data_IF_551063273133
#
_entry.id   IF_551063273133
#
_cell.length_a   1.000
_cell.length_b   1.000
_cell.length_c   1.000
_cell.angle_alpha   90.00
_cell.angle_beta   90.00
_cell.angle_gamma   90.00
#
_symmetry.space_group_name_H-M   'P 1'
#
loop_
_entity.id
_entity.type
_entity.pdbx_description
1 polymer ?
#
# COMPACT_ATOMS: atom_id res chain seq x y z
N UNK A 1 6.60 -15.81 7.66
CA UNK A 1 6.20 -14.82 6.13
C UNK A 1 7.56 -13.91 5.66
N UNK A 2 7.87 -14.34 4.14
CA UNK A 2 8.87 -13.19 3.22
C UNK A 2 8.76 -12.31 3.31
N UNK A 3 7.66 -11.74 3.49
CA UNK A 3 7.37 -10.09 3.64
C UNK A 3 7.75 -9.65 5.01
N UNK A 4 7.16 -11.02 6.46
CA UNK A 4 8.00 -9.98 7.55
C UNK A 4 9.63 -10.30 7.75
N UNK A 5 10.35 -11.05 6.76
CA UNK A 5 11.54 -11.26 6.54
C UNK A 5 12.20 -10.16 6.30
N UNK A 6 11.37 -9.66 5.14
CA UNK A 6 11.93 -8.59 3.96
C UNK A 6 11.49 -7.43 4.79
N UNK A 7 10.65 -6.62 5.93
CA UNK A 7 10.24 -5.91 6.98
C UNK A 7 11.32 -5.60 8.11
N UNK A 8 12.07 -6.86 8.33
CA UNK A 8 13.03 -7.14 9.15
C UNK A 8 14.48 -6.45 9.15
N UNK A 9 14.86 -7.17 7.63
CA UNK A 9 15.85 -7.07 6.61
C UNK A 9 15.76 -5.57 6.70
N UNK A 10 15.19 -4.98 6.32
CA UNK A 10 14.92 -3.48 5.10
C UNK A 10 14.75 -2.32 6.66
N UNK A 11 13.79 -2.52 7.46
CA UNK A 11 13.30 -2.02 8.25
C UNK A 11 13.59 -1.73 9.99
N UNK A 12 14.17 -2.83 9.74
CA UNK A 12 14.33 -3.48 11.48
C UNK A 12 13.12 -4.05 12.19
N UNK A 13 12.15 -4.20 11.35
CA UNK A 13 10.50 -3.99 11.77
C UNK A 13 10.16 -5.61 11.83
N UNK A 14 10.12 -6.46 12.99
CA UNK A 14 9.81 -7.72 12.77
C UNK A 14 7.97 -7.91 13.29
N UNK A 15 7.72 -7.43 11.92
CA UNK A 15 6.30 -7.72 12.04
C UNK A 15 5.81 -8.20 10.28
N UNK A 16 4.76 -8.54 10.18
CA UNK A 16 4.36 -9.12 8.55
C UNK A 16 3.26 -7.83 8.50
N UNK A 17 3.32 -8.03 7.49
CA UNK A 17 2.27 -6.54 6.60
C UNK A 17 1.78 -6.75 5.21
N UNK A 18 0.57 -6.23 4.78
CA UNK A 18 0.07 -6.41 3.40
C UNK A 18 1.19 -5.30 2.68
N UNK A 19 1.81 -4.26 2.52
CA UNK A 19 2.74 -3.92 1.29
C UNK A 19 3.66 -3.14 2.26
N UNK A 20 4.81 -3.30 1.25
CA UNK A 20 6.43 -2.19 1.67
C UNK A 20 6.33 -1.60 0.88
N UNK A 21 6.72 0.00 0.91
CA UNK A 21 7.45 0.59 -0.14
C UNK A 21 9.24 1.03 0.04
N UNK A 22 10.09 1.04 -1.02
CA UNK A 22 11.21 1.17 -0.45
C UNK A 22 11.70 2.54 -1.71
N UNK A 23 11.36 3.55 -1.41
CA UNK A 23 12.04 4.24 -2.23
C UNK A 23 13.37 4.55 -2.43
N UNK A 24 13.92 4.51 -3.96
CA UNK A 24 15.32 5.00 -4.38
C UNK A 24 16.10 6.16 -4.41
N UNK A 25 17.09 6.00 -4.25
CA UNK A 25 17.71 7.22 -4.11
C UNK A 25 17.75 8.53 -5.45
N UNK A 26 16.91 8.90 -5.30
CA UNK A 26 16.61 10.47 -6.36
C UNK A 26 18.01 11.05 -7.39
N UNK A 27 17.99 10.52 -8.70
CA UNK A 27 18.85 10.84 -10.25
C UNK A 27 18.10 10.95 -10.87
N UNK A 28 18.30 11.92 -12.39
CA UNK A 28 18.09 12.14 -13.54
C UNK A 28 17.89 10.61 -13.72
N UNK A 29 16.37 10.49 -14.19
CA UNK A 29 15.62 9.13 -14.68
C UNK A 29 16.08 7.77 -14.31
N UNK A 30 16.15 8.02 -12.30
CA UNK A 30 16.29 6.96 -11.55
C UNK A 30 14.83 6.78 -11.42
N UNK A 31 14.40 5.35 -11.58
CA UNK A 31 13.27 4.26 -11.01
C UNK A 31 12.77 5.17 -9.52
N UNK A 32 11.28 5.30 -9.51
CA UNK A 32 11.00 5.88 -8.08
C UNK A 32 11.21 4.78 -6.76
N UNK A 33 11.26 3.36 -7.32
CA UNK A 33 10.96 2.47 -6.15
C UNK A 33 11.07 1.42 -6.27
N UNK A 34 10.95 0.28 -4.99
CA UNK A 34 9.96 -1.30 -5.27
C UNK A 34 8.40 -1.06 -4.57
N UNK A 35 7.81 -1.91 -4.77
CA UNK A 35 6.99 -2.22 -3.74
C UNK A 35 6.63 -3.63 -4.01
N UNK A 36 6.52 -4.27 -2.86
CA UNK A 36 6.25 -5.62 -2.25
C UNK A 36 4.90 -6.05 -1.25
N UNK A 37 4.48 -6.71 -2.47
CA UNK A 37 2.85 -6.98 -1.57
C UNK A 37 3.22 -8.43 -1.50
N UNK A 38 2.35 -8.60 -0.08
CA UNK A 38 1.95 -10.00 0.53
C UNK A 38 0.67 -10.32 -0.08
N UNK A 39 1.01 -11.54 -1.47
CA UNK A 39 -0.12 -12.20 -2.23
C UNK A 39 -1.05 -13.02 -0.94
N UNK A 40 -0.50 -13.49 0.32
CA UNK A 40 -0.83 -14.25 1.30
C UNK A 40 -2.19 -13.43 2.02
N UNK A 41 -1.78 -12.35 2.11
CA UNK A 41 -2.57 -11.04 2.81
C UNK A 41 -3.08 -10.67 1.47
N UNK A 42 -3.23 -10.43 0.51
CA UNK A 42 -4.60 -10.08 -0.33
C UNK A 42 -5.33 -11.31 -0.78
N UNK A 43 -4.78 -12.35 -0.67
CA UNK A 43 -6.01 -13.30 -0.63
C UNK A 43 -7.05 -13.69 0.77
N UNK A 44 -6.74 -13.35 1.54
CA UNK A 44 -7.41 -13.46 2.96
C UNK A 44 -8.06 -12.22 2.82
N UNK A 45 -7.68 -11.02 3.09
CA UNK A 45 -8.53 -9.85 2.51
C UNK A 45 -9.36 -9.78 1.77
N UNK A 46 -9.06 -10.10 0.37
CA UNK A 46 -9.73 -10.09 -0.97
C UNK A 46 -11.11 -11.27 -0.12
N UNK A 47 -10.90 -12.15 0.45
CA UNK A 47 -11.90 -12.99 0.61
C UNK A 47 -13.00 -12.94 1.51
N UNK A 48 -12.19 -12.14 2.74
CA UNK A 48 -12.71 -11.04 4.34
C UNK A 48 -13.76 -10.45 3.61
N UNK A 49 -13.21 -9.63 2.57
CA UNK A 49 -13.92 -8.23 2.31
C UNK A 49 -15.20 -8.50 0.63
N UNK A 50 -15.00 -9.70 0.27
CA UNK A 50 -15.24 -10.19 -0.37
C UNK A 50 -15.66 -9.20 -2.03
N UNK A 51 -14.50 -9.14 -2.43
CA UNK A 51 -13.93 -8.45 -3.46
C UNK A 51 -12.68 -9.15 -4.46
N UNK A 52 -12.80 -9.13 -5.41
CA UNK A 52 -11.39 -9.48 -6.16
C UNK A 52 -9.87 -9.65 -5.67
N UNK A 53 -9.43 -10.53 -5.50
CA UNK A 53 -7.52 -10.36 -5.61
C UNK A 53 -6.91 -9.36 -6.38
N UNK A 54 -7.62 -9.06 -7.46
CA UNK A 54 -7.04 -8.21 -8.04
C UNK A 54 -7.06 -6.82 -8.05
N UNK A 55 -8.61 -6.24 -7.56
CA UNK A 55 -9.05 -5.20 -6.96
C UNK A 55 -8.16 -5.27 -5.53
N UNK A 56 -7.43 -6.14 -4.44
CA UNK A 56 -7.35 -5.90 -3.48
C UNK A 56 -5.56 -5.70 -4.22
N UNK A 57 -4.80 -6.07 -5.13
CA UNK A 57 -3.80 -5.40 -5.08
C UNK A 57 -3.43 -4.29 -5.93
N UNK A 58 -4.63 -3.58 -6.56
CA UNK A 58 -4.89 -2.45 -6.71
C UNK A 58 -4.77 -1.03 -6.47
N UNK A 59 -5.60 -1.57 -4.80
CA UNK A 59 -5.60 -0.69 -3.44
C UNK A 59 -4.34 -0.59 -2.91
N UNK A 60 -3.49 -1.61 -2.57
CA UNK A 60 -2.36 -2.32 -2.29
C UNK A 60 -1.02 -1.48 -3.03
N UNK A 61 -1.07 -1.10 -4.82
CA UNK A 61 -0.31 -0.69 -5.16
C UNK A 61 -0.56 0.70 -5.51
N UNK A 62 -1.57 0.97 -5.53
CA UNK A 62 -1.84 2.64 -4.84
C UNK A 62 -1.32 3.21 -4.24
N UNK A 63 -1.61 2.67 -3.16
CA UNK A 63 -1.26 3.04 -1.49
C UNK A 63 0.20 3.27 -1.34
N UNK A 64 0.97 1.96 -2.20
CA UNK A 64 2.86 2.37 -1.81
C UNK A 64 3.12 3.03 -3.53
N UNK A 65 2.08 2.89 -4.33
CA UNK A 65 2.96 4.14 -5.00
C UNK A 65 2.96 5.72 -4.90
N UNK A 66 1.42 6.30 -4.20
CA UNK A 66 1.30 7.24 -3.40
C UNK A 66 3.02 7.35 -2.40
N UNK A 67 3.05 6.41 -1.64
CA UNK A 67 4.99 6.50 -0.60
C UNK A 67 5.22 6.77 -1.45
N UNK A 68 5.86 6.14 -2.73
CA UNK A 68 6.95 6.32 -3.31
C UNK A 68 7.20 7.50 -4.21
N UNK A 69 5.62 8.53 -4.31
CA UNK A 69 5.99 10.03 -4.88
C UNK A 69 6.02 10.51 -3.42
N UNK A 70 6.34 10.28 -2.33
CA UNK A 70 6.28 11.31 -1.27
C UNK A 70 4.87 11.59 -0.22
N UNK A 71 3.78 10.99 -0.72
CA UNK A 71 2.65 11.00 0.60
C UNK A 71 2.96 10.28 1.60
N UNK A 72 2.73 10.41 2.92
CA UNK A 72 2.41 10.25 4.00
C UNK A 72 1.41 10.75 5.03
N UNK A 73 0.61 9.13 4.69
CA UNK A 73 -0.77 9.10 5.59
C UNK A 73 -0.39 8.96 7.09
N UNK A 74 1.09 8.99 7.73
CA UNK A 74 0.81 8.57 9.13
C UNK A 74 1.28 10.54 9.53
N UNK A 75 1.84 11.29 8.73
CA UNK A 75 2.71 12.94 9.40
C UNK A 75 2.18 13.74 8.52
N UNK A 76 1.25 13.46 7.18
CA UNK A 76 0.39 14.29 6.29
C UNK A 76 -0.75 15.00 7.04
N UNK A 77 -1.73 15.94 6.43
CA UNK A 77 -2.60 16.11 6.84
C UNK A 77 -4.18 15.87 6.30
N UNK A 78 -3.89 14.24 5.86
CA UNK A 78 -4.87 13.65 5.13
C UNK A 78 -4.80 13.64 3.49
N UNK A 79 -3.63 13.98 2.83
CA UNK A 79 -3.30 14.38 1.79
C UNK A 79 -3.40 12.89 0.75
N UNK A 80 -2.37 12.15 1.52
CA UNK A 80 -2.47 11.17 0.95
C UNK A 80 -4.07 10.45 0.96
N UNK A 81 -4.88 10.42 1.85
CA UNK A 81 -5.78 10.13 1.92
C UNK A 81 -7.12 9.99 0.91
N UNK A 82 -6.98 11.33 0.75
CA UNK A 82 -7.48 12.18 -0.25
C UNK A 82 -7.49 11.24 -1.61
N UNK A 83 -5.62 11.69 -1.75
CA UNK A 83 -5.43 10.49 -3.17
C UNK A 83 -5.86 9.38 -3.24
N UNK A 84 -5.97 8.64 -2.45
CA UNK A 84 -6.56 7.53 -2.43
C UNK A 84 -7.82 7.32 -2.98
N UNK A 85 -8.85 8.05 -1.73
CA UNK A 85 -10.14 8.14 -2.03
C UNK A 85 -10.83 8.45 -3.63
N UNK A 86 -9.47 10.13 -4.15
CA UNK A 86 -9.53 9.92 -6.05
C UNK A 86 -9.35 9.03 -7.10
N UNK A 87 -8.44 8.39 -6.57
CA UNK A 87 -7.86 7.40 -7.46
C UNK A 87 -8.78 6.09 -7.20
N UNK A 88 -8.86 6.11 -6.39
CA UNK A 88 -10.14 4.45 -5.92
C UNK A 88 -11.84 4.28 -6.69
N UNK A 89 -11.82 5.40 -6.77
CA UNK A 89 -13.59 6.65 -7.48
C UNK A 89 -13.06 6.23 -8.99
N UNK A 90 -11.94 6.83 -9.02
CA UNK A 90 -11.61 7.26 -10.88
C UNK A 90 -11.30 5.48 -11.50
N UNK A 91 -10.70 4.31 -10.74
CA UNK A 91 -10.75 3.27 -11.41
C UNK A 91 -11.87 2.25 -11.03
N UNK A 92 -12.75 2.91 -10.41
CA UNK A 92 -13.89 1.82 -9.94
C UNK A 92 -13.86 1.07 -8.86
N UNK A 93 -13.15 0.99 -7.97
CA UNK A 93 -12.05 -0.19 -7.28
C UNK A 93 -12.98 0.06 -5.78
N UNK A 94 -13.20 -0.95 -5.07
CA UNK A 94 -14.09 -1.47 -4.04
C UNK A 94 -13.25 -0.70 -2.93
N UNK A 95 -14.21 -0.05 -2.08
CA UNK A 95 -13.55 0.61 -0.79
C UNK A 95 -12.60 -0.05 0.15
N UNK A 96 -10.78 0.27 0.33
CA UNK A 96 -10.18 -0.48 1.08
C UNK A 96 -10.46 -0.53 2.30
N UNK A 97 -9.73 -1.60 3.19
CA UNK A 97 -9.28 -1.14 4.60
C UNK A 97 -8.88 0.07 4.57
N UNK A 98 -7.69 0.12 3.97
CA UNK A 98 -6.97 1.69 4.29
C UNK A 98 -8.17 2.60 4.50
N UNK A 99 -8.94 3.06 4.02
CA UNK A 99 -10.57 3.67 4.29
C UNK A 99 -11.15 3.93 5.84
N UNK A 100 -10.94 2.62 6.49
CA UNK A 100 -11.85 1.78 6.87
C UNK A 100 -11.57 1.99 8.55
N UNK A 101 -9.52 2.02 8.20
CA UNK A 101 -9.33 2.62 9.63
C UNK A 101 -9.53 4.10 10.25
N UNK A 102 -10.55 4.58 9.20
CA UNK A 102 -10.48 6.05 10.06
C UNK A 102 -12.24 6.09 10.60
N UNK A 103 -12.46 4.93 10.94
CA UNK A 103 -13.59 5.01 11.75
C UNK A 103 -13.49 4.00 13.26
N UNK A 104 -12.20 4.27 13.76
CA UNK A 104 -11.43 4.14 14.73
C UNK A 104 -10.91 5.29 15.63
#
# INVERSE_FOLDING_TARGET
DEIAQINREFRDIDKATDVLSFPSDPFPGAPLGSIVISVDKVQSVAHELGHSENNEIALLFIHGMLHLLGFDHEIDKGEMRQKEVELIERFNLPKSLIVRTLEE
#
